data_IF_243445479102
#
_entry.id   IF_243445479102
#
_cell.length_a   1.000
_cell.length_b   1.000
_cell.length_c   1.000
_cell.angle_alpha   90.00
_cell.angle_beta   90.00
_cell.angle_gamma   90.00
#
_symmetry.space_group_name_H-M   'P 1'
#
loop_
_entity.id
_entity.type
_entity.pdbx_description
1 polymer ?
#
# COMPACT_ATOMS: atom_id res chain seq x y z
N UNK A 1 30.72 -15.17 -10.88
CA UNK A 1 29.81 -14.09 -11.42
C UNK A 1 30.38 -13.18 -12.08
N UNK A 2 30.31 -12.72 -13.55
CA UNK A 2 30.90 -11.60 -14.10
C UNK A 2 29.99 -10.59 -14.61
N UNK A 3 30.91 -9.30 -14.60
CA UNK A 3 30.40 -8.38 -14.94
C UNK A 3 28.91 -8.25 -15.92
N UNK A 4 28.16 -7.68 -15.86
CA UNK A 4 26.80 -8.10 -16.81
C UNK A 4 25.61 -9.32 -16.70
N UNK A 5 26.49 -10.22 -15.33
CA UNK A 5 25.66 -11.41 -14.95
C UNK A 5 24.02 -10.64 -14.50
N UNK A 6 23.23 -11.68 -14.18
CA UNK A 6 21.88 -11.74 -13.38
C UNK A 6 21.84 -12.97 -12.82
N UNK A 7 21.35 -12.45 -11.37
CA UNK A 7 21.38 -13.61 -9.95
C UNK A 7 20.01 -13.88 -9.96
N UNK A 8 19.84 -14.71 -9.81
CA UNK A 8 18.21 -15.21 -9.92
C UNK A 8 18.39 -15.71 -8.25
N UNK A 9 17.23 -15.11 -7.59
CA UNK A 9 16.96 -15.14 -6.09
C UNK A 9 16.34 -16.54 -5.97
N UNK A 10 15.74 -16.64 -6.89
CA UNK A 10 15.06 -18.05 -6.63
C UNK A 10 13.46 -17.78 -6.34
N UNK A 11 12.96 -16.59 -6.15
CA UNK A 11 11.78 -15.64 -5.79
C UNK A 11 11.76 -14.55 -5.85
N UNK A 12 10.27 -13.77 -5.80
CA UNK A 12 10.18 -12.70 -5.97
C UNK A 12 10.07 -12.02 -5.15
N UNK A 13 9.73 -10.78 -5.02
CA UNK A 13 9.41 -9.82 -3.84
C UNK A 13 10.55 -10.15 -3.01
N UNK A 14 11.70 -9.74 -2.76
CA UNK A 14 12.42 -9.91 -2.05
C UNK A 14 12.72 -8.24 -1.42
N UNK A 15 12.65 -8.25 -0.46
CA UNK A 15 12.48 -7.72 0.72
C UNK A 15 14.08 -6.55 0.66
N UNK A 16 15.46 -7.39 1.19
CA UNK A 16 16.58 -7.13 1.24
C UNK A 16 17.06 -8.17 0.59
N UNK A 17 18.79 -8.32 0.09
CA UNK A 17 19.73 -8.82 -0.42
C UNK A 17 20.85 -8.62 0.12
N UNK A 18 21.62 -9.32 0.49
CA UNK A 18 22.97 -9.19 1.06
C UNK A 18 24.06 -10.37 0.22
N UNK A 19 24.91 -9.73 -0.78
CA UNK A 19 26.05 -10.52 -1.50
C UNK A 19 27.06 -10.70 0.06
N UNK A 20 27.74 -11.68 -0.29
CA UNK A 20 28.32 -11.83 0.90
C UNK A 20 29.59 -12.62 -0.03
N UNK A 21 31.12 -11.99 0.51
CA UNK A 21 32.28 -13.09 -0.74
C UNK A 21 33.00 -14.13 -0.14
N UNK A 22 33.47 -14.54 -0.36
CA UNK A 22 34.35 -15.95 0.20
C UNK A 22 35.29 -15.57 1.16
N UNK A 23 35.36 -14.34 1.61
CA UNK A 23 36.08 -14.42 2.63
C UNK A 23 34.76 -13.93 3.73
N UNK A 24 33.58 -13.70 3.63
CA UNK A 24 32.73 -13.44 4.86
C UNK A 24 32.41 -11.98 4.53
N UNK A 25 33.04 -11.31 3.71
CA UNK A 25 32.78 -9.42 3.73
C UNK A 25 31.78 -9.31 2.84
N UNK A 26 30.66 -8.37 3.57
CA UNK A 26 29.91 -8.06 2.90
C UNK A 26 30.31 -7.15 1.34
N UNK A 27 29.42 -7.28 0.07
CA UNK A 27 29.49 -6.55 -0.68
C UNK A 27 28.65 -5.43 -1.35
N UNK A 28 29.13 -4.37 -1.02
CA UNK A 28 28.44 -3.16 -0.62
C UNK A 28 28.24 -2.12 -2.24
N UNK A 29 29.24 -2.64 -3.27
CA UNK A 29 29.11 -2.01 -4.61
C UNK A 29 29.22 -2.90 -5.92
N UNK A 30 29.22 -2.69 -7.11
CA UNK A 30 28.93 -3.34 -8.32
C UNK A 30 28.47 -4.54 -8.68
N UNK A 31 26.91 -3.98 -7.88
CA UNK A 31 25.80 -4.66 -8.20
C UNK A 31 24.53 -3.59 -8.03
N UNK A 32 23.24 -3.66 -8.74
CA UNK A 32 22.28 -3.19 -8.78
C UNK A 32 21.10 -4.13 -8.09
N UNK A 33 20.35 -3.84 -7.09
CA UNK A 33 19.23 -4.52 -6.42
C UNK A 33 18.05 -3.37 -6.61
N UNK A 34 17.51 -2.61 -7.28
CA UNK A 34 16.50 -2.04 -7.41
C UNK A 34 15.01 -2.87 -7.02
N UNK A 35 13.95 -1.95 -6.72
CA UNK A 35 12.72 -2.49 -6.42
C UNK A 35 12.32 -3.35 -7.49
N UNK A 36 12.24 -2.98 -8.51
CA UNK A 36 12.22 -3.44 -9.68
C UNK A 36 12.60 -5.29 -10.16
N UNK A 37 13.65 -4.96 -9.63
CA UNK A 37 15.13 -5.98 -9.58
C UNK A 37 14.19 -6.99 -8.28
N UNK A 38 14.15 -6.55 -7.59
CA UNK A 38 14.20 -7.19 -6.29
C UNK A 38 12.41 -8.01 -6.21
N UNK A 39 11.70 -7.37 -6.81
CA UNK A 39 10.30 -7.90 -7.28
C UNK A 39 9.90 -8.85 -7.99
N UNK A 40 10.90 -9.15 -8.86
CA UNK A 40 11.09 -10.39 -10.39
C UNK A 40 12.37 -11.38 -9.56
N UNK A 41 13.18 -10.76 -8.05
CA UNK A 41 14.01 -11.86 -7.95
C UNK A 41 15.18 -12.09 -7.99
N UNK A 42 15.67 -10.64 -8.74
CA UNK A 42 16.77 -10.60 -9.46
C UNK A 42 17.88 -9.16 -8.76
N UNK A 43 19.17 -9.90 -9.35
CA UNK A 43 19.95 -8.57 -8.68
C UNK A 43 21.09 -8.71 -10.06
N UNK A 44 21.17 -7.35 -10.20
CA UNK A 44 22.31 -7.27 -11.62
C UNK A 44 23.61 -7.18 -11.40
N UNK A 45 24.67 -7.59 -11.57
CA UNK A 45 26.11 -7.39 -11.58
C UNK A 45 26.72 -6.17 -12.38
N UNK A 46 26.93 -5.48 -11.73
CA UNK A 46 27.78 -4.57 -12.49
C UNK A 46 29.27 -4.55 -12.78
N UNK A 47 29.89 -4.77 -11.82
CA UNK A 47 31.41 -4.84 -11.47
C UNK A 47 31.39 -6.00 -10.26
N UNK A 48 32.13 -7.10 -10.65
CA UNK A 48 32.72 -7.97 -9.78
C UNK A 48 34.44 -7.33 -9.34
N UNK A 49 34.66 -5.82 -9.37
CA UNK A 49 36.19 -5.72 -9.04
C UNK A 49 36.47 -5.80 -7.48
N UNK A 50 37.47 -6.52 -7.31
CA UNK A 50 38.00 -6.61 -5.87
C UNK A 50 36.54 -7.70 -5.20
N UNK A 51 35.94 -8.19 -5.76
CA UNK A 51 35.03 -9.57 -5.20
C UNK A 51 35.95 -10.96 -4.95
N UNK A 52 35.64 -11.33 -3.95
CA UNK A 52 36.09 -13.05 -3.26
C UNK A 52 35.25 -13.74 -3.65
N UNK A 53 35.44 -14.69 -4.68
CA UNK A 53 34.61 -15.98 -5.27
C UNK A 53 34.50 -17.09 -4.60
N UNK A 54 34.00 -18.15 -4.11
CA UNK A 54 32.68 -17.89 -4.95
C UNK A 54 31.74 -16.27 -3.73
N UNK A 55 30.65 -16.24 -4.24
CA UNK A 55 29.97 -15.64 -3.59
C UNK A 55 28.26 -16.16 -2.87
N UNK A 56 28.23 -15.89 -1.53
CA UNK A 56 27.07 -16.10 -0.90
C UNK A 56 26.07 -15.11 -1.23
N UNK A 57 24.77 -15.43 -1.48
CA UNK A 57 23.96 -14.87 -2.01
C UNK A 57 22.61 -15.11 -0.56
N UNK A 58 22.53 -13.89 0.39
CA UNK A 58 21.80 -14.24 1.60
C UNK A 58 20.54 -13.02 1.23
N UNK A 59 18.83 -13.44 1.17
CA UNK A 59 17.97 -12.26 1.04
C UNK A 59 16.96 -12.47 1.65
N UNK A 60 16.03 -11.93 2.30
CA UNK A 60 14.88 -11.93 3.17
C UNK A 60 13.41 -11.93 2.33
N UNK A 61 12.64 -12.05 2.88
CA UNK A 61 11.28 -11.89 2.48
C UNK A 61 10.31 -11.36 3.89
N UNK A 62 9.60 -10.43 3.56
CA UNK A 62 8.43 -10.08 5.32
C UNK A 62 7.63 -9.74 4.28
N UNK A 63 6.38 -10.34 4.84
CA UNK A 63 5.26 -9.72 4.83
C UNK A 63 4.63 -9.04 6.04
N UNK A 64 3.92 -8.07 6.35
CA UNK A 64 2.94 -6.84 6.94
C UNK A 64 2.12 -7.50 6.77
N UNK A 65 1.07 -7.69 7.97
CA UNK A 65 -0.39 -8.59 7.96
C UNK A 65 -1.49 -7.73 9.31
N UNK A 66 -2.53 -7.77 9.45
CA UNK A 66 -3.24 -7.76 10.41
C UNK A 66 -3.84 -9.07 10.99
N UNK A 67 -3.33 -9.07 12.65
CA UNK A 67 -4.01 -10.12 13.24
C UNK A 67 -4.80 -9.68 13.43
N UNK A 68 -6.43 -10.53 13.08
CA UNK A 68 -7.64 -10.40 13.68
C UNK A 68 -8.05 -10.97 14.88
N UNK A 69 -7.22 -12.23 14.96
CA UNK A 69 -8.01 -13.54 16.02
C UNK A 69 -6.79 -14.38 16.08
N UNK A 70 -6.67 -14.71 17.58
CA UNK A 70 -5.50 -15.52 18.22
C UNK A 70 -6.08 -16.31 18.93
N UNK A 71 -5.99 -17.66 18.39
CA UNK A 71 -6.85 -18.98 18.85
C UNK A 71 -6.14 -19.66 20.13
N UNK A 72 -6.33 -20.46 21.14
CA UNK A 72 -5.77 -21.08 21.88
C UNK A 72 -4.56 -22.05 21.33
N UNK A 73 -5.09 -22.44 20.48
CA UNK A 73 -3.66 -23.09 19.97
C UNK A 73 -3.13 -22.67 18.83
N UNK A 74 -2.84 -21.21 18.85
CA UNK A 74 -1.93 -20.84 18.63
C UNK A 74 -1.85 -20.39 17.12
N UNK A 75 -3.61 -20.61 16.60
CA UNK A 75 -3.73 -20.49 14.87
C UNK A 75 -4.32 -18.65 15.10
N UNK A 76 -2.93 -17.70 14.56
CA UNK A 76 -3.55 -16.31 13.64
C UNK A 76 -4.38 -16.32 13.26
N UNK A 77 -5.22 -15.93 12.92
CA UNK A 77 -6.19 -15.22 11.68
C UNK A 77 -5.56 -14.00 11.30
N UNK A 78 -5.25 -13.69 10.28
CA UNK A 78 -4.67 -12.84 9.26
C UNK A 78 -5.52 -11.98 8.13
N UNK A 79 -5.27 -10.62 8.04
CA UNK A 79 -5.87 -9.72 7.15
C UNK A 79 -5.12 -8.55 6.73
N UNK A 80 -4.54 -8.91 5.06
CA UNK A 80 -4.65 -9.29 4.74
C UNK A 80 -4.13 -10.92 4.46
N UNK A 81 -4.43 -11.75 3.59
CA UNK A 81 -3.34 -13.06 3.50
C UNK A 81 -1.92 -12.66 3.32
N UNK A 82 -0.88 -13.16 3.92
CA UNK A 82 0.42 -13.29 3.25
C UNK A 82 0.65 -13.61 1.84
N UNK A 83 1.24 -12.66 1.00
CA UNK A 83 1.52 -12.69 -0.20
C UNK A 83 2.93 -13.89 -0.65
N UNK A 84 3.06 -14.72 0.55
CA UNK A 84 3.86 -16.02 0.31
C UNK A 84 4.04 -17.09 1.41
N UNK A 85 4.06 -18.30 0.75
CA UNK A 85 3.94 -19.76 1.59
C UNK A 85 5.91 -19.55 2.49
N UNK A 86 5.09 -19.30 3.86
CA UNK A 86 6.70 -19.29 4.40
C UNK A 86 6.86 -20.74 5.14
N UNK A 87 8.01 -20.92 5.47
CA UNK A 87 8.72 -22.43 6.07
C UNK A 87 8.66 -22.16 7.24
N UNK A 88 8.32 -23.56 8.50
CA UNK A 88 8.40 -24.07 9.37
C UNK A 88 9.95 -23.06 10.05
N UNK A 89 9.59 -22.71 10.97
CA UNK A 89 10.76 -21.73 11.71
C UNK A 89 11.03 -20.21 11.40
N UNK A 90 9.70 -19.68 10.49
CA UNK A 90 9.97 -18.28 10.41
C UNK A 90 9.54 -17.60 11.14
N UNK A 91 10.11 -16.80 11.48
CA UNK A 91 9.91 -15.84 12.61
C UNK A 91 8.52 -14.54 12.56
N UNK A 92 7.43 -14.90 13.37
CA UNK A 92 6.65 -14.30 13.61
C UNK A 92 6.63 -12.96 14.52
N UNK A 93 6.78 -11.72 14.40
CA UNK A 93 6.54 -10.95 15.40
C UNK A 93 5.84 -9.81 15.87
N UNK A 94 4.97 -8.84 16.44
CA UNK A 94 4.62 -8.44 16.57
C UNK A 94 5.10 -6.81 16.29
N UNK A 95 4.47 -5.91 15.31
CA UNK A 95 5.31 -4.94 14.84
C UNK A 95 4.83 -3.42 15.21
N UNK A 96 5.07 -2.72 15.92
CA UNK A 96 4.45 -1.00 16.50
C UNK A 96 4.48 -0.52 15.68
N UNK A 97 3.70 0.17 14.61
CA UNK A 97 3.89 0.65 13.32
C UNK A 97 3.43 2.39 14.18
N UNK A 98 4.45 3.12 13.33
CA UNK A 98 4.27 4.61 13.48
C UNK A 98 4.23 4.90 11.99
N UNK A 99 2.53 5.72 11.71
CA UNK A 99 1.93 5.73 10.44
C UNK A 99 1.05 5.02 9.86
N UNK A 100 0.51 5.12 8.79
CA UNK A 100 -0.39 4.36 8.66
C UNK A 100 -0.14 3.52 6.78
N UNK A 101 0.58 2.46 7.16
CA UNK A 101 1.11 1.48 5.78
C UNK A 101 0.07 1.55 4.72
N UNK A 102 -1.40 1.77 5.22
CA UNK A 102 -2.07 1.64 3.83
C UNK A 102 -3.31 2.69 3.54
N UNK A 103 -3.33 3.14 1.86
CA UNK A 103 -3.86 3.96 1.24
C UNK A 103 -5.41 3.17 1.48
N UNK A 104 -6.34 4.37 2.33
CA UNK A 104 -7.83 3.88 2.15
C UNK A 104 -8.48 5.26 1.90
N UNK A 105 -9.81 4.82 1.98
CA UNK A 105 -10.89 5.68 2.16
C UNK A 105 -11.51 5.90 3.55
N UNK A 106 -10.95 7.31 3.99
CA UNK A 106 -11.38 7.98 5.61
C UNK A 106 -12.64 8.30 5.63
N UNK A 107 -13.07 9.35 4.04
CA UNK A 107 -14.69 9.54 4.46
C UNK A 107 -15.60 9.15 3.02
N UNK A 108 -16.67 8.87 3.24
CA UNK A 108 -17.37 8.66 1.96
C UNK A 108 -19.14 9.10 2.82
N UNK A 109 -19.54 9.71 1.19
CA UNK A 109 -20.57 10.58 1.17
C UNK A 109 -21.69 10.79 0.23
N UNK A 110 -22.54 10.43 0.08
CA UNK A 110 -23.41 10.78 -0.94
C UNK A 110 -24.26 12.15 -0.80
N UNK A 111 -24.05 13.25 -1.82
CA UNK A 111 -24.29 14.50 -2.36
C UNK A 111 -25.06 14.98 -3.07
N UNK A 112 -26.74 15.54 -3.63
CA UNK A 112 -27.75 15.78 -4.17
C UNK A 112 -26.98 16.72 -5.33
N UNK A 113 -25.90 17.55 -4.85
CA UNK A 113 -25.61 18.50 -6.16
C UNK A 113 -24.38 18.88 -5.49
N UNK A 114 -23.50 19.56 -6.34
CA UNK A 114 -22.29 20.07 -6.69
C UNK A 114 -21.96 20.67 -7.45
N UNK A 115 -21.05 21.81 -7.23
CA UNK A 115 -20.80 23.00 -7.99
C UNK A 115 -19.49 22.30 -8.85
N UNK A 116 -19.32 21.65 -8.35
CA UNK A 116 -17.89 20.86 -9.33
C UNK A 116 -16.28 21.60 -9.14
N UNK A 117 -16.27 22.46 -7.95
CA UNK A 117 -15.12 23.26 -7.47
C UNK A 117 -15.01 23.11 -6.06
N UNK A 118 -15.98 23.29 -5.18
CA UNK A 118 -16.09 23.54 -3.86
C UNK A 118 -16.03 22.03 -3.07
N UNK A 119 -14.66 21.53 -2.67
CA UNK A 119 -14.91 19.58 -2.18
C UNK A 119 -15.26 20.22 -0.63
N UNK A 120 -16.12 19.50 -0.17
CA UNK A 120 -16.71 18.90 0.99
C UNK A 120 -15.99 18.35 2.01
N UNK A 121 -16.14 18.16 3.08
CA UNK A 121 -16.19 17.33 4.39
C UNK A 121 -17.06 16.74 4.94
N UNK A 122 -18.51 17.04 4.67
CA UNK A 122 -19.89 16.41 4.84
C UNK A 122 -20.93 16.78 4.37
N UNK A 123 -21.63 16.06 3.91
CA UNK A 123 -23.24 16.93 3.05
C UNK A 123 -23.44 17.90 3.55
N UNK A 124 -23.61 18.85 2.66
CA UNK A 124 -24.67 20.41 3.15
C UNK A 124 -25.72 20.20 2.02
N UNK A 125 -26.63 20.34 2.50
CA UNK A 125 -27.94 20.18 1.98
C UNK A 125 -28.98 19.03 2.19
N UNK A 126 -29.22 18.58 1.09
CA UNK A 126 -29.93 17.44 0.76
C UNK A 126 -28.78 16.05 -0.29
N UNK A 127 -29.09 15.05 0.38
CA UNK A 127 -28.30 13.80 0.16
C UNK A 127 -28.49 13.73 -0.94
N UNK A 128 -27.77 12.56 -1.63
CA UNK A 128 -28.27 12.40 -2.82
C UNK A 128 -29.51 11.07 -3.14
N UNK A 129 -30.12 10.91 -3.68
CA UNK A 129 -31.12 9.56 -4.14
C UNK A 129 -30.38 8.79 -4.08
N UNK A 130 -29.44 8.36 -4.94
CA UNK A 130 -27.99 7.50 -4.97
C UNK A 130 -27.61 6.84 -3.76
N UNK A 131 -27.33 5.82 -3.45
CA UNK A 131 -26.03 5.42 -2.44
C UNK A 131 -25.16 5.19 -2.94
N UNK A 132 -23.76 4.57 -2.11
CA UNK A 132 -22.89 3.90 -2.62
C UNK A 132 -22.73 2.65 -1.24
N UNK A 133 -22.57 1.33 -1.28
CA UNK A 133 -22.45 0.79 -0.10
C UNK A 133 -21.01 0.56 -0.11
N UNK A 134 -20.22 1.03 0.26
CA UNK A 134 -18.94 0.67 0.78
C UNK A 134 -18.67 -0.54 1.38
N UNK A 135 -19.55 -0.69 2.97
CA UNK A 135 -19.53 -1.96 3.86
C UNK A 135 -19.52 -3.47 2.50
N UNK A 136 -20.35 -3.45 1.58
CA UNK A 136 -20.09 -4.59 0.38
C UNK A 136 -19.07 -4.59 -0.44
N UNK A 137 -18.90 -3.04 -0.97
CA UNK A 137 -18.30 -2.76 -2.13
C UNK A 137 -16.93 -1.90 -1.71
N UNK A 138 -16.16 -2.01 -0.79
CA UNK A 138 -15.36 -0.65 -0.21
C UNK A 138 -14.36 -0.78 -1.55
N UNK A 139 -14.22 0.63 -1.77
CA UNK A 139 -13.48 1.26 -2.44
C UNK A 139 -11.94 1.05 -2.23
N UNK A 140 -10.98 0.17 -3.40
CA UNK A 140 -9.72 -0.21 -2.58
C UNK A 140 -9.07 1.34 -3.47
N UNK A 141 -8.11 1.71 -2.19
CA UNK A 141 -7.14 2.50 -3.04
C UNK A 141 -5.78 2.27 -2.71
N UNK A 142 -4.75 2.27 -4.20
CA UNK A 142 -3.61 1.96 -4.48
C UNK A 142 -2.46 2.35 -3.45
N UNK A 143 -2.24 1.59 -3.02
CA UNK A 143 -0.75 1.92 -1.80
C UNK A 143 0.26 3.13 -2.63
N UNK A 144 0.86 2.23 -3.65
CA UNK A 144 1.66 2.73 -4.51
C UNK A 144 1.32 4.35 -5.31
N UNK A 145 2.26 5.20 -4.97
CA UNK A 145 1.00 6.54 -5.41
C UNK A 145 -0.03 7.41 -5.10
N UNK A 146 -0.43 6.83 -3.18
CA UNK A 146 -1.74 7.31 -3.12
C UNK A 146 -1.45 8.31 -2.59
N UNK A 147 -2.62 9.46 -2.90
CA UNK A 147 -2.58 10.59 -2.33
C UNK A 147 -3.49 11.10 -1.72
N UNK A 148 -3.24 11.44 -0.05
CA UNK A 148 -4.58 12.10 0.77
C UNK A 148 -4.91 13.44 0.62
N UNK A 149 -6.27 13.41 -0.67
CA UNK A 149 -6.87 14.04 -1.27
C UNK A 149 -8.27 14.12 -1.30
N UNK A 150 -9.56 14.77 -1.25
CA UNK A 150 -10.65 14.67 -1.73
C UNK A 150 -11.10 14.83 -3.52
N UNK A 151 -11.65 13.46 -3.21
CA UNK A 151 -12.69 13.64 -4.62
C UNK A 151 -13.65 13.60 -4.91
N UNK A 152 -14.36 14.27 -6.26
CA UNK A 152 -15.64 14.43 -6.47
C UNK A 152 -16.24 13.13 -7.69
N UNK A 153 -17.05 12.37 -7.38
CA UNK A 153 -17.34 11.29 -8.52
C UNK A 153 -18.94 11.94 -8.82
N UNK A 154 -19.09 12.84 -9.66
CA UNK A 154 -19.85 13.86 -10.63
C UNK A 154 -20.93 13.25 -10.99
N UNK A 155 -22.16 12.34 -11.32
CA UNK A 155 -23.17 11.77 -12.17
C UNK A 155 -23.37 12.71 -13.43
N UNK A 156 -23.47 12.05 -14.64
CA UNK A 156 -23.59 12.99 -15.51
C UNK A 156 -25.32 13.03 -15.66
N UNK A 157 -25.57 14.03 -17.00
CA UNK A 157 -27.16 13.55 -16.91
C UNK A 157 -27.84 12.60 -17.55
N UNK A 158 -26.65 11.14 -18.07
CA UNK A 158 -27.45 9.94 -18.44
C UNK A 158 -27.80 9.05 -17.02
N UNK A 159 -27.61 9.50 -15.95
CA UNK A 159 -27.69 8.64 -14.22
C UNK A 159 -26.42 7.43 -14.36
N UNK A 160 -25.27 7.40 -15.30
CA UNK A 160 -24.61 6.14 -15.35
C UNK A 160 -23.13 6.39 -15.50
N UNK A 161 -23.23 7.64 -16.10
CA UNK A 161 -21.60 7.83 -16.31
C UNK A 161 -21.63 8.87 -15.50
N UNK A 162 -19.90 8.99 -14.76
CA UNK A 162 -19.72 10.06 -14.04
C UNK A 162 -18.38 9.95 -14.05
N UNK A 163 -17.65 11.52 -13.90
CA UNK A 163 -16.53 12.12 -13.69
C UNK A 163 -15.83 12.29 -12.38
N UNK A 164 -14.47 11.50 -12.18
CA UNK A 164 -13.78 11.33 -11.38
C UNK A 164 -12.74 12.92 -11.33
N UNK A 165 -12.90 13.34 -10.24
CA UNK A 165 -12.30 15.04 -9.79
C UNK A 165 -11.89 15.21 -8.36
N UNK A 166 -10.41 15.06 -8.50
CA UNK A 166 -9.33 15.51 -7.59
C UNK A 166 -9.53 16.76 -6.57
N UNK A 167 -9.33 17.51 -5.75
CA UNK A 167 -9.45 18.59 -5.48
C UNK A 167 -7.70 18.93 -6.18
N UNK A 168 -7.07 18.62 -6.41
CA UNK A 168 -5.25 18.88 -6.09
C UNK A 168 -5.15 18.49 -7.58
N UNK A 169 -5.41 17.19 -7.84
CA UNK A 169 -5.47 16.55 -9.10
C UNK A 169 -5.73 16.98 -10.26
N UNK A 170 -7.32 17.53 -9.82
CA UNK A 170 -8.30 17.90 -11.11
C UNK A 170 -8.97 17.07 -12.13
N UNK A 171 -9.22 16.80 -12.89
CA UNK A 171 -9.96 15.69 -13.81
C UNK A 171 -9.16 14.63 -13.69
N UNK A 172 -9.56 13.27 -13.60
CA UNK A 172 -8.88 12.09 -13.47
C UNK A 172 -9.22 10.72 -13.96
N UNK A 173 -10.74 11.41 -14.61
CA UNK A 173 -11.04 10.74 -15.80
C UNK A 173 -12.62 10.62 -15.43
N UNK A 174 -13.06 9.38 -16.45
CA UNK A 174 -14.94 9.40 -16.50
C UNK A 174 -14.65 7.46 -16.37
N UNK A 175 -15.41 7.71 -15.16
CA UNK A 175 -16.33 5.82 -15.00
C UNK A 175 -17.70 5.71 -15.73
N UNK A 176 -18.08 4.08 -15.47
CA UNK A 176 -19.60 4.25 -15.22
C UNK A 176 -19.97 3.35 -14.57
N UNK A 177 -21.23 3.29 -13.86
CA UNK A 177 -21.72 2.79 -12.35
C UNK A 177 -21.89 1.15 -12.93
N UNK A 178 -21.67 0.28 -14.55
CA UNK A 178 -21.65 -0.64 -14.20
C UNK A 178 -20.50 -1.56 -14.76
N UNK A 179 -19.51 -0.56 -14.61
CA UNK A 179 -18.11 -1.33 -14.39
C UNK A 179 -17.14 -0.79 -13.71
N UNK A 180 -16.03 -1.49 -12.88
CA UNK A 180 -15.74 -1.42 -11.90
C UNK A 180 -14.34 -0.09 -12.74
N UNK A 181 -14.15 0.85 -11.89
CA UNK A 181 -13.73 1.80 -12.14
C UNK A 181 -12.27 2.13 -11.86
N UNK A 182 -11.26 2.31 -12.99
CA UNK A 182 -10.23 2.26 -12.50
C UNK A 182 -9.35 3.44 -12.92
N UNK A 183 -9.27 4.50 -12.64
CA UNK A 183 -8.39 5.71 -13.18
C UNK A 183 -7.08 5.77 -12.97
N UNK A 184 -6.34 6.36 -13.96
CA UNK A 184 -5.19 6.49 -13.88
C UNK A 184 -4.17 6.98 -12.67
N UNK A 185 -2.98 6.84 -12.23
CA UNK A 185 -2.51 7.41 -11.20
C UNK A 185 -1.66 8.28 -11.91
N UNK A 186 -1.93 9.58 -10.93
CA UNK A 186 -1.17 10.51 -11.53
C UNK A 186 0.36 10.60 -11.33
N UNK A 187 0.82 9.68 -10.06
CA UNK A 187 1.74 9.66 -9.19
C UNK A 187 2.51 8.65 -9.85
N UNK A 188 2.13 7.55 -10.13
CA UNK A 188 2.35 5.95 -10.17
C UNK A 188 1.73 6.30 -11.72
N UNK A 189 2.18 6.03 -13.04
CA UNK A 189 1.65 5.80 -14.41
C UNK A 189 1.47 4.25 -14.30
N UNK A 190 0.04 3.52 -14.69
CA UNK A 190 0.53 2.32 -15.13
C UNK A 190 -0.51 1.72 -13.95
N UNK A 191 -0.22 2.23 -12.86
CA UNK A 191 -0.97 1.38 -11.62
C UNK A 191 -2.37 2.44 -11.55
N UNK A 192 -3.51 1.57 -11.25
CA UNK A 192 -4.48 1.97 -10.95
C UNK A 192 -4.47 3.38 -9.59
N UNK A 193 -5.06 4.44 -9.60
CA UNK A 193 -5.05 5.42 -8.36
C UNK A 193 -5.57 4.66 -7.05
N UNK A 194 -7.21 3.92 -7.65
CA UNK A 194 -8.34 2.97 -7.01
C UNK A 194 -8.62 2.34 -7.79
N UNK A 195 -9.41 1.24 -7.17
CA UNK A 195 -10.75 0.55 -7.68
C UNK A 195 -11.76 0.79 -7.15
N UNK A 196 -12.76 1.40 -7.51
CA UNK A 196 -14.09 2.03 -7.32
C UNK A 196 -15.23 0.64 -8.08
N UNK A 197 -15.57 -0.46 -6.83
CA UNK A 197 -16.34 -1.74 -7.38
C UNK A 197 -17.78 -1.12 -8.34
N UNK A 198 -18.23 -1.40 -9.25
CA UNK A 198 -19.53 -1.32 -9.96
C UNK A 198 -20.53 -2.30 -9.35
N UNK A 199 -20.26 -2.95 -8.01
CA UNK A 199 -21.18 -3.73 -7.01
C UNK A 199 -21.57 -2.93 -6.26
N UNK A 200 -20.83 -1.79 -5.45
CA UNK A 200 -21.40 -0.70 -4.77
C UNK A 200 -22.05 0.77 -5.12
N UNK A 201 -22.40 0.57 -6.54
CA UNK A 201 -22.93 1.28 -6.59
C UNK A 201 -24.80 1.21 -6.61
N UNK A 202 -25.72 1.36 -5.76
CA UNK A 202 -27.35 1.46 -5.80
C UNK A 202 -27.73 1.82 -6.91
N UNK A 203 -29.08 1.77 -7.38
CA UNK A 203 -29.82 2.43 -7.71
C UNK A 203 -30.24 3.78 -7.96
N UNK A 204 -30.82 4.47 -8.59
CA UNK A 204 -31.57 5.78 -8.50
C UNK A 204 -30.75 6.95 -8.52
N UNK A 205 -29.19 7.08 -8.80
CA UNK A 205 -28.60 7.87 -9.13
C UNK A 205 -28.78 9.16 -10.07
N UNK A 206 -28.83 10.32 -9.95
CA UNK A 206 -29.57 10.97 -10.82
C UNK A 206 -28.28 12.35 -11.57
N UNK A 207 -28.47 12.67 -12.40
CA UNK A 207 -27.33 13.77 -12.49
C UNK A 207 -27.27 14.71 -12.23
N UNK A 208 -26.04 15.05 -12.39
CA UNK A 208 -25.45 16.31 -11.03
C UNK A 208 -25.17 15.75 -9.38
N UNK A 209 -25.82 14.59 -8.93
CA UNK A 209 -25.96 14.23 -7.59
C UNK A 209 -24.28 13.61 -7.34
N UNK A 210 -23.60 13.71 -6.72
CA UNK A 210 -21.95 13.62 -6.65
C UNK A 210 -21.57 12.51 -5.46
N UNK A 211 -20.91 11.25 -5.76
CA UNK A 211 -20.30 10.73 -4.63
C UNK A 211 -18.24 11.51 -3.80
N UNK A 212 -18.73 11.74 -2.58
CA UNK A 212 -17.78 12.39 -2.20
C UNK A 212 -16.79 10.88 -1.37
N UNK A 213 -15.60 11.32 -1.64
CA UNK A 213 -14.55 10.31 -1.16
C UNK A 213 -12.75 11.60 -0.60
N UNK A 214 -13.02 10.68 0.78
CA UNK A 214 -11.82 11.60 1.20
C UNK A 214 -10.57 10.45 1.03
N UNK A 215 -9.28 10.26 0.86
CA UNK A 215 -8.53 9.09 0.63
C UNK A 215 -7.35 9.77 1.70
N UNK A 216 -6.67 8.52 2.24
CA UNK A 216 -5.55 8.99 2.90
C UNK A 216 -4.22 8.32 2.38
N UNK A 217 -3.67 8.67 1.74
CA UNK A 217 -2.75 8.37 1.06
C UNK A 217 -1.56 6.90 2.23
N UNK A 218 -1.07 6.49 1.77
CA UNK A 218 0.35 5.60 2.35
C UNK A 218 1.30 6.13 3.01
N UNK A 219 1.45 6.76 3.99
CA UNK A 219 2.41 7.70 4.78
C UNK A 219 3.90 6.87 4.67
N UNK A 220 4.64 7.07 4.71
CA UNK A 220 6.19 6.26 4.86
C UNK A 220 6.17 6.32 6.22
N UNK A 221 5.73 5.04 6.65
CA UNK A 221 5.63 4.41 8.00
C UNK A 221 7.13 3.91 8.41
N UNK A 222 7.69 3.63 9.71
CA UNK A 222 8.78 2.91 9.67
C UNK A 222 7.81 2.24 10.68
N UNK A 223 8.20 0.49 11.10
CA UNK A 223 7.64 0.09 12.43
C UNK A 223 9.37 -0.49 13.52
N UNK A 224 8.73 -0.30 14.36
CA UNK A 224 9.64 -0.97 15.66
C UNK A 224 9.29 -2.47 15.80
N UNK A 225 10.51 -3.14 15.55
CA UNK A 225 10.34 -4.50 15.97
C UNK A 225 11.05 -4.61 17.29
N UNK A 226 10.13 -5.27 18.47
CA UNK A 226 10.75 -5.13 19.76
C UNK A 226 11.23 -6.81 19.32
N UNK A 227 12.46 -7.37 19.74
CA UNK A 227 12.63 -9.00 19.87
C UNK A 227 12.63 -8.95 21.62
N UNK A 228 12.15 -9.75 22.37
CA UNK A 228 12.51 -9.93 23.84
C UNK A 228 13.36 -11.72 23.88
N UNK A 229 14.34 -11.50 24.28
CA UNK A 229 15.40 -12.93 24.27
C UNK A 229 14.84 -13.20 25.48
N UNK A 230 14.49 -14.98 25.90
CA UNK A 230 13.74 -15.11 27.18
C UNK A 230 15.45 -15.19 28.26
N UNK A 231 14.41 -14.35 29.17
CA UNK A 231 15.35 -13.66 30.41
C UNK A 231 14.15 -13.94 31.93
N UNK A 232 14.82 -13.87 33.05
CA UNK A 232 14.00 -14.05 34.03
C UNK A 232 13.55 -12.35 34.23
N UNK A 233 12.38 -12.70 34.61
CA UNK A 233 11.15 -11.34 34.35
C UNK A 233 12.20 -10.64 35.71
N UNK A 234 12.39 -8.93 35.01
CA UNK A 234 12.87 -7.85 35.57
C UNK A 234 11.80 -7.08 35.81
N UNK A 235 11.23 -7.06 37.51
CA UNK A 235 9.70 -6.04 37.61
C UNK A 235 10.15 -4.80 36.80
N UNK A 236 11.53 -4.01 36.10
CA UNK A 236 11.40 -2.69 35.84
C UNK A 236 10.59 -2.75 34.18
N UNK A 237 9.60 -1.43 33.99
CA UNK A 237 9.15 -1.16 32.91
C UNK A 237 10.45 -0.45 31.79
N UNK A 238 10.50 -1.24 30.84
CA UNK A 238 11.52 -0.78 30.05
C UNK A 238 10.01 0.73 29.28
N UNK A 239 11.14 1.18 29.00
CA UNK A 239 10.74 2.99 28.67
C UNK A 239 11.58 3.05 27.38
N UNK A 240 11.27 3.47 26.30
CA UNK A 240 12.03 4.04 25.34
C UNK A 240 11.18 4.93 24.30
N UNK A 241 11.82 6.42 24.12
CA UNK A 241 11.07 6.97 23.28
C UNK A 241 11.68 7.22 22.15
N UNK A 242 10.72 7.29 21.05
CA UNK A 242 11.09 7.81 19.48
C UNK A 242 11.07 8.97 18.82
N UNK A 243 11.72 9.74 18.38
CA UNK A 243 11.48 10.97 17.82
C UNK A 243 11.71 10.75 16.09
N UNK A 244 10.32 11.36 15.83
CA UNK A 244 10.41 11.26 14.40
C UNK A 244 10.19 12.39 13.63
N UNK A 245 11.17 13.25 13.21
CA UNK A 245 11.30 14.85 12.11
C UNK A 245 11.10 14.49 10.88
N UNK A 246 10.70 15.26 10.32
CA UNK A 246 10.50 15.29 8.95
C UNK A 246 11.15 16.64 8.59
N UNK A 247 11.56 17.39 7.69
CA UNK A 247 11.60 18.72 6.88
C UNK A 247 10.61 18.62 5.51
N UNK A 248 9.54 19.37 5.70
CA UNK A 248 8.73 19.89 4.17
C UNK A 248 9.29 21.26 3.70
N UNK A 249 9.79 20.92 2.51
CA UNK A 249 10.32 21.66 1.37
C UNK A 249 9.66 22.05 0.56
#
# INVERSE_FOLDING_TARGET
>A
YSNGATIHLGRPRVGNVWLIDANGQEITAGYEATEAQLDVGEVHVTDTTGWAQPITVRHRIYDFTLCTDVQIDGTLSISPPLSHDYPVGSVVSSVLLFGTLFARVAQLFDQKTWDGVTFKDSVTGDVAVGTYNEAASPIIVTNAGALSERYGLRFRNNATDFDLIGEKSGGLGSGNKNEDFRPSNPMKPGTPLMVIPAAGWGSNWAGGETLFARTIGAMGSFAAIRSVQPSVPSGLDMHFEIMVGGDID
#
